data_IF_029971872633
#
_entry.id   IF_029971872633
#
_cell.length_a   1.000
_cell.length_b   1.000
_cell.length_c   1.000
_cell.angle_alpha   90.00
_cell.angle_beta   90.00
_cell.angle_gamma   90.00
#
_symmetry.space_group_name_H-M   'P 1'
#
loop_
_entity.id
_entity.type
_entity.pdbx_description
1 polymer ?
#
# COMPACT_ATOMS: atom_id res chain seq x y z
N UNK A 1 -7.75 -12.25 17.36
CA UNK A 1 -8.64 -13.24 16.72
C UNK A 1 -7.89 -14.51 15.80
N UNK A 2 -8.62 -15.22 16.23
CA UNK A 2 -8.84 -16.75 15.98
C UNK A 2 -8.31 -16.46 14.45
N UNK A 3 -7.69 -16.93 13.57
CA UNK A 3 -7.81 -17.61 12.20
C UNK A 3 -8.78 -18.39 11.96
N UNK A 4 -10.15 -18.46 11.11
CA UNK A 4 -10.65 -19.42 11.10
C UNK A 4 -10.07 -20.85 10.69
N UNK A 5 -10.62 -22.08 11.29
CA UNK A 5 -9.99 -23.16 11.26
C UNK A 5 -10.80 -23.71 10.32
N UNK A 6 -11.29 -23.01 9.00
CA UNK A 6 -12.02 -23.91 7.86
C UNK A 6 -10.61 -23.93 6.91
N UNK A 7 -11.05 -25.02 6.27
CA UNK A 7 -10.43 -24.87 4.93
C UNK A 7 -11.00 -23.64 3.86
N UNK A 8 -9.45 -24.14 2.66
CA UNK A 8 -9.27 -22.90 1.77
C UNK A 8 -10.74 -23.12 0.79
N UNK A 9 -10.93 -24.32 0.30
CA UNK A 9 -12.49 -24.53 -0.05
C UNK A 9 -13.36 -24.53 0.58
N UNK A 10 -13.58 -24.52 1.81
CA UNK A 10 -14.98 -23.81 2.54
C UNK A 10 -14.80 -22.94 2.57
N UNK A 11 -13.80 -21.77 2.59
CA UNK A 11 -13.98 -20.27 2.49
C UNK A 11 -14.15 -20.06 1.25
N UNK A 12 -13.40 -20.50 -0.10
CA UNK A 12 -13.81 -20.39 -1.15
C UNK A 12 -15.62 -21.04 -1.40
N UNK A 13 -16.07 -21.23 -1.21
CA UNK A 13 -17.39 -22.30 -1.43
C UNK A 13 -18.18 -21.12 -0.34
N UNK A 14 -17.90 -20.71 0.66
CA UNK A 14 -19.23 -20.15 1.88
C UNK A 14 -19.11 -18.07 0.82
N UNK A 15 -17.96 -17.56 0.21
CA UNK A 15 -17.82 -16.95 -0.89
C UNK A 15 -18.41 -16.82 -1.84
N UNK A 16 -18.63 -17.69 -2.62
CA UNK A 16 -19.33 -18.23 -3.93
C UNK A 16 -21.27 -17.89 -3.28
N UNK A 17 -21.60 -18.67 -2.14
CA UNK A 17 -22.57 -18.73 -1.61
C UNK A 17 -23.21 -17.41 -0.96
N UNK A 18 -21.87 -16.56 -0.81
CA UNK A 18 -22.57 -15.41 -0.35
C UNK A 18 -22.09 -14.22 -1.60
N UNK A 19 -22.52 -14.99 -3.00
CA UNK A 19 -22.50 -13.95 -4.36
C UNK A 19 -20.66 -12.73 -4.14
N UNK A 20 -20.25 -13.06 -3.59
CA UNK A 20 -19.26 -12.36 -3.72
C UNK A 20 -18.68 -12.64 -5.08
N UNK A 21 -18.60 -13.70 -5.36
CA UNK A 21 -17.61 -14.38 -6.87
C UNK A 21 -18.31 -15.53 -7.27
N UNK A 22 -18.28 -14.94 -8.74
CA UNK A 22 -18.38 -16.06 -9.95
C UNK A 22 -17.49 -17.40 -10.37
N UNK A 23 -17.97 -18.35 -10.57
CA UNK A 23 -16.73 -19.46 -10.68
C UNK A 23 -17.14 -19.86 -12.30
N UNK A 24 -15.99 -19.78 -13.05
CA UNK A 24 -15.99 -19.96 -14.36
C UNK A 24 -15.15 -21.01 -14.63
N UNK A 25 -15.72 -22.68 -15.30
CA UNK A 25 -15.28 -23.67 -15.72
C UNK A 25 -14.98 -23.80 -16.98
N UNK A 26 -13.77 -23.99 -17.00
CA UNK A 26 -13.05 -24.09 -18.40
C UNK A 26 -12.37 -24.73 -18.88
N UNK A 27 -13.15 -26.46 -18.40
CA UNK A 27 -12.81 -27.67 -18.60
C UNK A 27 -11.22 -28.13 -18.36
N UNK A 28 -11.01 -29.06 -18.22
CA UNK A 28 -9.91 -30.04 -17.92
C UNK A 28 -9.16 -30.02 -16.43
N UNK A 29 -10.92 -30.08 -15.46
CA UNK A 29 -10.82 -29.61 -14.02
C UNK A 29 -10.20 -27.97 -13.67
N UNK A 30 -9.85 -26.99 -14.78
CA UNK A 30 -9.92 -25.77 -14.19
C UNK A 30 -10.93 -24.73 -14.12
N UNK A 31 -10.75 -24.30 -12.58
CA UNK A 31 -11.53 -23.31 -12.48
C UNK A 31 -11.87 -21.77 -12.20
N UNK A 32 -11.75 -20.81 -12.80
CA UNK A 32 -11.04 -19.19 -12.71
C UNK A 32 -12.61 -19.10 -11.47
N UNK A 33 -12.19 -18.11 -10.37
CA UNK A 33 -12.60 -17.71 -9.52
C UNK A 33 -12.69 -15.70 -9.94
N UNK A 34 -13.77 -15.36 -10.45
CA UNK A 34 -13.46 -13.94 -10.87
C UNK A 34 -14.96 -13.06 -10.06
N UNK A 35 -14.74 -11.86 -10.06
CA UNK A 35 -15.85 -10.96 -9.49
C UNK A 35 -16.05 -9.58 -10.86
N UNK A 36 -17.22 -9.07 -10.69
CA UNK A 36 -18.20 -8.45 -11.60
C UNK A 36 -17.30 -6.87 -10.47
N UNK A 37 -17.25 -5.95 -11.57
CA UNK A 37 -17.07 -4.21 -11.11
C UNK A 37 -17.68 -4.15 -10.09
N UNK A 38 -19.46 -4.64 -9.47
CA UNK A 38 -20.25 -4.51 -8.37
C UNK A 38 -19.77 -5.05 -7.05
N UNK A 39 -19.37 -6.35 -7.49
CA UNK A 39 -18.37 -6.82 -6.39
C UNK A 39 -17.15 -6.43 -6.21
N UNK A 40 -16.35 -6.17 -7.06
CA UNK A 40 -14.71 -5.09 -6.88
C UNK A 40 -15.23 -4.45 -6.27
N UNK A 41 -16.54 -3.28 -6.19
CA UNK A 41 -16.30 -2.34 -5.55
C UNK A 41 -17.08 -2.96 -3.58
N UNK A 42 -17.43 -3.49 -3.60
CA UNK A 42 -17.80 -4.16 -2.42
C UNK A 42 -17.13 -5.18 -1.49
N UNK A 43 -16.30 -6.07 -2.36
CA UNK A 43 -14.98 -6.75 -1.70
C UNK A 43 -13.90 -5.24 -0.89
N UNK A 44 -13.92 -4.20 -1.93
CA UNK A 44 -13.14 -3.02 -1.74
C UNK A 44 -13.36 -2.52 0.20
N UNK A 45 -15.02 -2.24 0.11
CA UNK A 45 -15.11 -1.66 1.08
C UNK A 45 -15.21 -2.83 2.49
N UNK A 46 -15.56 -3.76 2.32
CA UNK A 46 -15.02 -4.91 3.38
C UNK A 46 -13.69 -4.99 4.06
N UNK A 47 -12.92 -4.98 2.18
CA UNK A 47 -10.93 -4.77 2.74
C UNK A 47 -10.45 -3.88 3.65
N UNK A 48 -11.50 -2.13 3.00
CA UNK A 48 -11.14 -1.02 3.97
C UNK A 48 -11.96 -1.36 5.63
N UNK A 49 -12.57 -2.37 5.70
CA UNK A 49 -13.23 -2.28 7.08
C UNK A 49 -12.06 -2.82 7.86
N UNK A 50 -11.37 -3.90 7.66
CA UNK A 50 -10.55 -4.72 8.63
C UNK A 50 -8.93 -4.26 8.02
N UNK A 51 -8.74 -3.48 6.90
CA UNK A 51 -7.26 -3.46 6.50
C UNK A 51 -6.00 -2.90 7.50
N UNK A 52 -6.86 -1.89 9.08
CA UNK A 52 -6.59 -1.76 9.85
C UNK A 52 -5.63 -2.64 10.65
N UNK A 53 -6.04 -3.77 10.57
CA UNK A 53 -5.95 -5.16 11.16
C UNK A 53 -4.80 -5.60 10.96
N UNK A 54 -4.99 -5.28 9.81
CA UNK A 54 -3.22 -6.02 9.19
C UNK A 54 -2.32 -4.84 8.81
N UNK A 55 -2.55 -3.60 9.41
CA UNK A 55 -1.18 -2.89 9.07
C UNK A 55 -0.25 -2.95 9.48
N UNK A 56 -0.07 -3.14 10.47
CA UNK A 56 1.38 -3.39 11.19
C UNK A 56 2.00 -4.53 10.40
N UNK A 57 1.31 -5.87 10.65
CA UNK A 57 2.85 -6.97 10.17
C UNK A 57 2.12 -7.02 8.57
N UNK A 58 1.43 -6.27 8.00
CA UNK A 58 1.98 -6.48 6.39
C UNK A 58 2.68 -5.06 5.98
N UNK A 59 2.72 -4.33 6.94
CA UNK A 59 4.27 -3.36 6.58
C UNK A 59 5.38 -4.18 7.22
N UNK A 60 5.63 -5.46 8.00
CA UNK A 60 6.46 -5.58 8.44
C UNK A 60 6.95 -6.67 7.02
N UNK A 61 5.69 -7.88 7.02
CA UNK A 61 6.29 -8.54 6.07
C UNK A 61 6.35 -7.82 4.79
N UNK A 62 6.35 -6.82 4.32
CA UNK A 62 6.94 -6.18 3.23
C UNK A 62 8.39 -5.41 3.16
N UNK A 63 8.58 -4.95 4.24
CA UNK A 63 9.71 -4.80 4.58
C UNK A 63 11.22 -5.63 4.15
N UNK A 64 10.45 -6.93 5.03
CA UNK A 64 11.25 -8.19 5.08
C UNK A 64 11.24 -8.69 3.70
N UNK A 65 10.38 -9.10 2.87
CA UNK A 65 9.97 -9.87 1.51
C UNK A 65 11.24 -8.23 0.56
N UNK A 66 11.14 -7.39 0.63
CA UNK A 66 11.75 -6.56 0.05
C UNK A 66 13.07 -6.36 0.09
N UNK A 67 13.53 -6.85 1.27
CA UNK A 67 15.29 -6.61 1.36
C UNK A 67 15.70 -8.05 1.77
N UNK A 68 14.95 -9.38 1.17
CA UNK A 68 15.41 -10.66 0.96
C UNK A 68 15.79 -11.10 2.38
N UNK A 69 16.95 -10.14 3.14
CA UNK A 69 17.31 -10.18 4.59
C UNK A 69 17.39 -8.86 5.23
N UNK A 70 17.26 -8.87 6.44
CA UNK A 70 17.84 -7.82 6.99
C UNK A 70 17.35 -7.98 8.41
N UNK A 71 18.18 -7.23 9.15
CA UNK A 71 18.55 -7.23 10.75
C UNK A 71 17.42 -6.99 11.20
N UNK A 72 17.17 -7.53 12.45
CA UNK A 72 15.70 -6.96 13.09
C UNK A 72 15.58 -5.96 13.41
N UNK A 73 16.90 -4.93 14.04
CA UNK A 73 16.62 -3.62 14.24
C UNK A 73 16.23 -2.82 12.99
N UNK A 74 16.94 -2.95 12.59
CA UNK A 74 16.47 -2.37 10.85
C UNK A 74 14.99 -2.04 10.19
N UNK A 75 14.14 -3.74 10.80
CA UNK A 75 13.17 -3.69 10.43
C UNK A 75 12.41 -2.68 10.92
N UNK A 76 12.83 -2.62 12.70
CA UNK A 76 12.18 -1.57 13.75
C UNK A 76 12.02 -0.27 13.42
N UNK A 77 13.59 0.11 12.95
CA UNK A 77 13.51 1.16 12.35
C UNK A 77 12.92 1.77 10.98
N UNK A 78 13.06 0.79 10.41
CA UNK A 78 11.74 1.31 8.93
C UNK A 78 10.12 0.96 9.41
N UNK A 79 9.92 -0.04 10.38
CA UNK A 79 8.65 0.32 10.73
C UNK A 79 7.99 1.23 11.28
N UNK A 80 9.07 2.11 12.25
CA UNK A 80 8.36 3.38 13.27
C UNK A 80 8.17 4.10 12.10
N UNK A 81 9.67 4.33 11.22
CA UNK A 81 9.61 5.85 10.17
C UNK A 81 7.97 5.47 9.24
N UNK A 82 7.52 4.43 8.91
CA UNK A 82 6.39 4.33 8.08
C UNK A 82 5.15 3.75 8.30
N UNK A 83 4.96 3.06 9.56
CA UNK A 83 3.95 3.04 10.07
C UNK A 83 3.03 4.24 10.88
N UNK A 84 3.75 5.04 11.16
CA UNK A 84 3.19 6.61 11.43
C UNK A 84 2.28 7.02 10.65
N UNK A 85 2.42 6.82 9.10
CA UNK A 85 1.63 7.63 8.13
C UNK A 85 0.41 6.55 8.07
N UNK A 86 0.56 5.10 8.21
CA UNK A 86 -0.36 3.89 8.15
C UNK A 86 -1.30 4.12 8.91
N UNK A 87 -0.74 4.60 10.04
CA UNK A 87 -1.86 4.18 11.40
C UNK A 87 -3.09 5.22 11.40
N UNK A 88 -2.63 6.86 10.85
CA UNK A 88 -3.23 7.83 10.71
C UNK A 88 -4.49 7.58 9.79
N UNK A 89 -3.71 7.04 8.58
CA UNK A 89 -4.65 6.96 7.17
C UNK A 89 -6.00 6.06 7.71
N UNK A 90 -5.35 4.74 8.22
CA UNK A 90 -5.90 3.79 8.56
C UNK A 90 -6.72 3.28 9.74
N UNK A 91 -6.40 4.18 10.66
CA UNK A 91 -7.31 4.54 11.90
C UNK A 91 -6.48 3.33 12.59
N UNK A 92 -5.33 2.92 12.48
CA UNK A 92 -4.96 1.47 13.28
C UNK A 92 -4.82 1.94 14.77
N UNK A 93 -5.65 1.38 16.02
CA UNK A 93 -5.78 0.99 17.15
C UNK A 93 -4.06 0.74 17.78
N UNK A 94 -3.06 1.80 17.57
CA UNK A 94 -1.86 1.19 17.84
C UNK A 94 -1.12 2.39 18.51
N UNK A 95 -1.03 2.03 19.88
CA UNK A 95 -0.70 3.71 20.91
C UNK A 95 1.27 3.21 20.59
N UNK A 96 2.01 4.56 20.27
CA UNK A 96 3.06 4.51 19.96
C UNK A 96 4.11 3.94 21.01
N UNK A 97 3.83 4.14 22.23
CA UNK A 97 4.70 3.48 23.25
C UNK A 97 4.35 2.07 23.33
N UNK A 98 3.34 1.70 22.12
CA UNK A 98 3.34 0.12 22.26
C UNK A 98 3.62 -0.66 21.18
N UNK A 99 4.25 0.53 20.09
CA UNK A 99 4.80 -0.07 18.81
C UNK A 99 5.68 -1.01 18.84
N UNK A 100 6.48 -0.63 19.36
CA UNK A 100 7.96 -1.57 19.51
C UNK A 100 7.22 -3.00 19.95
N UNK A 101 6.79 -3.32 20.72
CA UNK A 101 6.75 -4.15 21.91
C UNK A 101 5.36 -5.39 20.71
N UNK A 102 5.41 -4.51 19.87
CA UNK A 102 4.05 -5.27 18.75
C UNK A 102 4.77 -5.72 17.72
N UNK A 103 5.72 -5.05 17.30
CA UNK A 103 6.92 -5.12 16.30
C UNK A 103 7.01 -6.40 16.46
N UNK A 104 8.04 -6.47 17.54
CA UNK A 104 8.65 -7.99 18.24
C UNK A 104 7.50 -8.99 18.57
N UNK A 105 6.54 -8.65 18.53
CA UNK A 105 5.61 -9.66 18.84
C UNK A 105 5.37 -10.37 17.49
N UNK A 106 4.97 -9.80 16.27
CA UNK A 106 4.58 -9.96 15.26
C UNK A 106 6.03 -10.84 14.22
N UNK A 107 7.13 -10.61 14.75
CA UNK A 107 8.50 -10.90 14.50
C UNK A 107 8.49 -12.35 14.68
N UNK A 108 8.42 -12.43 15.93
CA UNK A 108 8.42 -13.78 17.31
C UNK A 108 7.26 -14.38 16.23
N UNK A 109 5.84 -14.05 15.81
CA UNK A 109 4.48 -15.07 15.39
C UNK A 109 5.52 -15.23 13.80
N UNK A 110 5.97 -14.28 13.00
CA UNK A 110 6.34 -14.74 12.01
C UNK A 110 7.39 -15.82 12.14
N UNK A 111 8.49 -16.22 12.78
CA UNK A 111 9.66 -17.42 12.99
C UNK A 111 8.54 -18.42 13.34
N UNK A 112 7.99 -18.41 14.54
CA UNK A 112 7.36 -19.34 14.89
C UNK A 112 6.28 -20.36 13.94
N UNK A 113 5.25 -19.27 13.04
CA UNK A 113 4.67 -19.58 12.10
C UNK A 113 5.28 -20.14 10.86
N UNK A 114 6.74 -19.87 10.74
CA UNK A 114 7.94 -20.51 9.48
C UNK A 114 7.69 -19.36 8.22
N UNK A 115 7.25 -18.72 8.27
CA UNK A 115 7.73 -17.32 6.95
C UNK A 115 8.17 -17.19 7.07
N UNK A 116 9.27 -16.66 8.36
CA UNK A 116 10.19 -15.66 8.29
C UNK A 116 11.66 -17.43 8.93
N UNK A 117 13.08 -16.98 8.33
CA UNK A 117 13.99 -17.72 9.69
C UNK A 117 14.78 -16.71 9.93
N UNK A 118 15.93 -16.78 10.91
CA UNK A 118 16.81 -16.06 11.31
C UNK A 118 17.98 -16.57 11.88
N UNK A 119 19.19 -16.17 11.82
CA UNK A 119 20.74 -16.37 11.73
C UNK A 119 21.31 -15.44 12.55
N UNK A 120 21.69 -15.27 13.47
CA UNK A 120 21.83 -13.90 14.39
C UNK A 120 20.70 -13.26 14.83
N UNK A 121 21.38 -12.15 14.45
CA UNK A 121 20.36 -11.12 14.35
C UNK A 121 19.46 -11.01 12.96
N UNK A 122 19.76 -11.50 12.18
CA UNK A 122 19.42 -11.19 10.83
C UNK A 122 18.29 -12.06 10.42
N UNK A 123 17.26 -11.70 9.60
CA UNK A 123 16.23 -12.11 9.19
C UNK A 123 16.02 -12.43 7.89
N UNK A 124 15.64 -13.79 7.53
CA UNK A 124 15.68 -14.20 6.32
C UNK A 124 13.89 -14.64 5.64
N UNK A 125 13.33 -14.51 4.73
CA UNK A 125 12.02 -14.65 3.90
C UNK A 125 12.00 -16.48 3.78
N UNK A 126 11.84 -17.11 4.54
CA UNK A 126 11.43 -18.74 4.31
C UNK A 126 10.75 -18.84 2.78
N UNK A 127 11.44 -20.09 2.29
CA UNK A 127 10.44 -20.46 1.09
C UNK A 127 9.28 -21.05 1.25
N UNK A 128 9.03 -21.43 2.45
CA UNK A 128 7.95 -22.78 2.56
C UNK A 128 6.77 -21.55 2.46
N UNK A 129 6.53 -20.68 3.25
CA UNK A 129 5.88 -19.79 3.63
C UNK A 129 5.75 -18.39 3.04
N UNK A 130 6.52 -18.47 1.76
CA UNK A 130 6.57 -17.01 1.04
C UNK A 130 5.19 -16.51 0.23
N UNK A 131 4.55 -17.57 0.30
CA UNK A 131 3.09 -17.37 -0.78
C UNK A 131 2.02 -16.60 0.57
N UNK A 132 1.59 -16.87 0.96
CA UNK A 132 1.09 -16.56 2.15
C UNK A 132 2.05 -15.31 2.76
N UNK A 133 2.93 -15.24 3.43
CA UNK A 133 4.05 -14.36 3.45
C UNK A 133 3.59 -12.93 2.57
N UNK A 134 4.11 -13.29 1.25
CA UNK A 134 3.94 -12.20 0.16
C UNK A 134 2.21 -11.73 0.20
N UNK A 135 1.41 -12.40 -0.09
CA UNK A 135 0.04 -12.02 0.15
C UNK A 135 -0.22 -10.88 1.35
N UNK A 136 0.37 -11.42 2.56
CA UNK A 136 0.24 -10.29 4.00
C UNK A 136 0.74 -9.24 3.39
N UNK A 137 1.76 -9.44 2.53
CA UNK A 137 2.32 -7.76 2.05
C UNK A 137 1.92 -6.88 1.33
N UNK A 138 1.16 -7.61 0.55
CA UNK A 138 0.32 -7.12 -0.06
C UNK A 138 -1.27 -5.93 0.06
N UNK A 139 -1.33 -6.42 1.32
CA UNK A 139 -2.80 -5.97 1.59
C UNK A 139 -2.88 -4.21 2.10
N UNK A 140 -1.93 -4.20 2.41
CA UNK A 140 -1.11 -2.32 2.29
C UNK A 140 -0.54 -1.51 1.16
N UNK A 141 -0.21 -2.60 0.03
CA UNK A 141 0.71 -1.71 -0.79
C UNK A 141 0.45 -0.43 -1.25
N UNK A 142 -0.72 -0.88 -2.09
CA UNK A 142 -1.70 0.46 -2.60
C UNK A 142 -1.65 1.53 -1.68
N UNK A 143 -1.60 1.44 -0.14
CA UNK A 143 -1.86 2.77 0.78
C UNK A 143 0.11 2.99 1.12
N UNK A 144 1.01 2.44 0.87
CA UNK A 144 2.33 2.66 0.60
C UNK A 144 2.83 3.03 -0.67
N UNK A 145 1.86 2.44 -1.88
CA UNK A 145 1.61 3.84 -3.10
C UNK A 145 1.60 5.08 -3.35
N UNK A 146 0.12 5.25 -2.54
CA UNK A 146 0.05 6.22 -2.06
C UNK A 146 0.92 7.60 -1.56
N UNK A 147 1.33 6.76 -0.09
CA UNK A 147 2.19 7.65 -0.08
C UNK A 147 3.32 8.23 -0.92
N UNK A 148 3.94 7.15 -1.56
CA UNK A 148 5.49 7.77 -2.03
C UNK A 148 4.69 8.50 -3.34
N UNK A 149 3.21 8.73 -3.72
CA UNK A 149 3.04 9.26 -4.66
C UNK A 149 3.07 10.73 -3.49
N UNK A 150 2.79 10.88 -2.70
CA UNK A 150 2.34 12.29 -1.80
C UNK A 150 3.97 12.65 -1.57
N UNK A 151 5.00 11.96 -1.41
CA UNK A 151 6.64 12.05 -1.24
C UNK A 151 6.96 12.41 -2.35
N UNK A 152 6.58 12.13 -3.06
CA UNK A 152 7.42 12.20 -4.93
C UNK A 152 6.93 13.66 -5.06
N UNK A 153 5.52 14.19 -4.99
CA UNK A 153 4.69 15.42 -5.10
C UNK A 153 5.53 16.31 -4.45
N UNK A 154 5.67 16.27 -2.50
CA UNK A 154 6.81 16.66 -2.18
C UNK A 154 8.20 17.16 -2.36
N UNK A 155 8.93 16.10 -2.71
CA UNK A 155 10.16 15.97 -3.24
C UNK A 155 10.46 16.94 -4.83
N UNK A 156 9.50 17.14 -5.31
CA UNK A 156 9.43 17.95 -6.29
C UNK A 156 8.45 19.01 -6.34
N UNK A 157 8.36 19.65 -5.42
CA UNK A 157 8.00 21.13 -4.98
C UNK A 157 8.70 21.84 -4.38
N UNK A 158 9.06 23.01 -4.44
CA UNK A 158 10.24 24.21 -4.78
C UNK A 158 9.25 25.15 -3.41
N UNK A 159 9.62 25.21 -2.35
CA UNK A 159 9.75 26.41 -1.16
C UNK A 159 8.91 27.12 -1.78
N UNK A 160 8.10 27.82 -1.29
CA UNK A 160 6.77 28.76 -1.48
C UNK A 160 5.89 28.99 -2.79
N UNK A 161 6.19 27.58 -3.75
CA UNK A 161 5.74 27.57 -5.15
C UNK A 161 4.40 26.89 -4.98
N UNK A 162 3.31 26.40 -3.94
CA UNK A 162 2.39 25.57 -4.49
C UNK A 162 1.70 25.68 -2.54
N UNK A 163 0.09 25.64 -2.49
CA UNK A 163 -0.64 25.39 -2.09
C UNK A 163 -1.01 24.15 -1.47
N UNK A 164 -1.45 24.13 -0.55
CA UNK A 164 -2.17 22.36 -0.34
C UNK A 164 -3.51 21.73 -1.38
N UNK A 165 -3.68 22.96 -1.82
CA UNK A 165 -4.83 22.69 -3.06
C UNK A 165 -4.09 22.31 -4.47
N UNK A 166 -3.46 22.93 -4.58
CA UNK A 166 -2.01 22.46 -5.60
C UNK A 166 -1.48 21.15 -5.48
N UNK A 167 -1.06 21.27 -4.06
CA UNK A 167 -0.16 19.40 -3.65
C UNK A 167 -1.01 18.63 -4.06
N UNK A 168 -2.66 18.43 -3.61
CA UNK A 168 -3.41 17.55 -3.54
C UNK A 168 -3.70 17.20 -5.55
N UNK A 169 -4.09 18.52 -5.71
CA UNK A 169 -3.93 18.00 -7.67
C UNK A 169 -2.33 17.31 -8.17
N UNK A 170 -1.35 17.87 -7.60
CA UNK A 170 -0.30 17.28 -8.35
C UNK A 170 -0.42 15.35 -7.51
N UNK A 171 -0.43 15.45 -6.55
CA UNK A 171 -0.82 13.82 -6.19
C UNK A 171 -1.94 13.08 -7.08
N UNK A 172 -2.71 13.39 -7.80
CA UNK A 172 -3.98 13.31 -8.34
C UNK A 172 -3.46 13.04 -9.90
N UNK A 173 -2.52 14.05 -10.09
CA UNK A 173 -1.55 13.75 -11.45
C UNK A 173 -1.06 12.40 -11.37
N UNK A 174 -0.08 12.35 -10.45
CA UNK A 174 0.68 11.31 -10.48
C UNK A 174 -0.18 10.35 -10.25
N UNK A 175 -0.47 9.87 -9.54
CA UNK A 175 -1.86 8.55 -9.30
C UNK A 175 -2.09 8.08 -10.27
N UNK A 176 -3.00 8.90 -11.85
CA UNK A 176 -3.51 8.43 -13.00
C UNK A 176 -2.37 7.87 -13.69
N UNK A 177 -0.83 8.03 -13.58
CA UNK A 177 0.24 7.61 -14.31
C UNK A 177 0.23 6.34 -13.77
N UNK A 178 0.10 5.69 -12.66
CA UNK A 178 0.05 4.75 -12.48
C UNK A 178 -0.75 3.61 -12.79
N UNK A 179 -0.14 2.26 -12.80
CA UNK A 179 -0.96 1.11 -13.93
C UNK A 179 -1.74 0.71 -13.12
N UNK A 180 -2.86 0.16 -13.87
CA UNK A 180 -4.39 -0.62 -13.00
C UNK A 180 -3.80 -1.62 -11.88
N UNK A 181 -2.86 -1.90 -12.29
CA UNK A 181 -2.57 -3.72 -11.23
C UNK A 181 -1.54 -2.65 -10.35
N UNK A 182 -1.23 -1.51 -10.25
CA UNK A 182 -0.83 -1.23 -9.03
C UNK A 182 -1.90 -0.42 -8.10
N UNK A 183 -3.03 0.46 -8.71
CA UNK A 183 -4.27 0.83 -8.25
C UNK A 183 -5.23 0.30 -8.02
N UNK A 184 -5.45 -1.14 -8.16
CA UNK A 184 -6.30 -1.91 -8.43
C UNK A 184 -7.74 -1.80 -9.06
N UNK A 185 -7.12 -0.83 -9.72
CA UNK A 185 -8.69 0.06 -10.58
C UNK A 185 -9.65 0.35 -9.50
N UNK A 186 -8.71 1.07 -8.04
CA UNK A 186 -10.04 1.25 -7.42
C UNK A 186 -10.37 2.58 -7.68
N UNK A 187 -11.15 3.38 -7.60
CA UNK A 187 -11.70 4.65 -7.71
C UNK A 187 -11.52 5.49 -6.40
N UNK A 188 -10.88 4.90 -5.59
CA UNK A 188 -10.34 5.46 -3.87
C UNK A 188 -9.71 5.77 -4.19
N UNK A 189 -8.36 4.57 -5.01
CA UNK A 189 -6.88 5.22 -4.75
C UNK A 189 -6.30 6.34 -4.91
N UNK A 190 -6.98 7.14 -5.90
CA UNK A 190 -6.82 8.97 -6.23
C UNK A 190 -8.14 10.08 -6.25
N UNK A 191 -8.53 9.42 -4.30
CA UNK A 191 -9.49 10.57 -3.68
C UNK A 191 -8.32 11.29 -3.17
N UNK A 192 -9.16 12.83 -3.57
CA UNK A 192 -8.89 14.17 -2.62
C UNK A 192 -8.55 14.02 -1.38
N UNK A 193 -9.68 13.42 -1.19
CA UNK A 193 -9.85 13.71 0.53
C UNK A 193 -8.83 12.96 1.33
N UNK A 194 -7.97 11.69 1.23
CA UNK A 194 -7.12 10.86 1.32
C UNK A 194 -5.69 12.03 1.20
N UNK A 195 -5.64 12.38 0.02
CA UNK A 195 -4.09 13.18 -0.12
C UNK A 195 -4.31 14.18 1.07
N UNK A 196 -5.82 15.23 0.90
CA UNK A 196 -6.02 16.12 2.13
C UNK A 196 -5.41 15.36 3.35
N UNK A 197 -5.88 14.21 3.91
CA UNK A 197 -5.57 13.85 5.46
C UNK A 197 -4.15 13.53 5.22
N UNK A 198 -3.58 13.10 4.39
CA UNK A 198 -2.20 12.91 4.18
C UNK A 198 -1.40 14.40 4.41
N UNK A 199 -1.81 14.83 3.84
CA UNK A 199 -1.53 16.78 3.96
C UNK A 199 -1.09 17.03 5.59
N UNK A 200 -2.54 16.57 6.57
CA UNK A 200 -2.81 17.17 7.94
C UNK A 200 -1.72 15.70 8.31
N UNK A 201 -1.45 15.06 7.89
CA UNK A 201 -0.55 14.33 8.35
C UNK A 201 1.36 14.63 8.79
N UNK A 202 1.19 15.04 7.38
CA UNK A 202 2.65 15.88 6.62
C UNK A 202 3.24 16.94 7.48
N UNK A 203 2.17 17.92 8.00
CA UNK A 203 2.18 19.07 8.56
C UNK A 203 2.56 18.61 9.98
N UNK A 204 1.44 17.64 10.68
CA UNK A 204 1.87 17.39 12.03
C UNK A 204 2.95 16.90 12.49
N UNK A 205 3.51 16.08 11.60
CA UNK A 205 5.00 15.66 11.54
C UNK A 205 6.08 16.68 10.70
N UNK A 206 5.44 17.62 10.61
CA UNK A 206 6.52 18.59 10.46
C UNK A 206 7.34 18.82 8.98
N UNK A 207 6.96 17.79 7.98
CA UNK A 207 7.51 17.19 6.69
C UNK A 207 7.47 18.41 5.40
N UNK A 208 6.56 19.33 6.18
CA UNK A 208 6.19 20.70 5.28
C UNK A 208 5.47 21.39 6.33
N UNK A 209 5.45 22.91 5.99
CA UNK A 209 4.66 24.05 7.01
C UNK A 209 3.95 24.91 5.75
N UNK A 210 2.78 24.90 6.02
CA UNK A 210 1.64 26.27 4.92
C UNK A 210 1.90 27.61 6.08
N UNK A 211 2.45 28.43 5.45
CA UNK A 211 3.00 30.04 6.32
C UNK A 211 1.64 30.18 6.10
N UNK A 212 1.37 32.02 6.33
CA UNK A 212 0.41 32.92 6.18
C UNK A 212 -0.28 33.41 4.83
N UNK A 213 1.04 32.99 3.50
CA UNK A 213 1.07 33.26 2.32
C UNK A 213 -0.04 31.88 1.78
N UNK A 214 -0.06 30.95 2.50
CA UNK A 214 -0.93 30.05 2.19
C UNK A 214 0.24 28.82 1.14
N UNK A 215 1.44 29.47 1.24
CA UNK A 215 2.48 28.25 0.26
C UNK A 215 2.81 27.34 1.49
N UNK A 216 3.39 26.29 0.40
CA UNK A 216 4.08 25.00 1.21
C UNK A 216 5.49 25.33 1.47
N UNK A 217 6.30 25.19 2.53
CA UNK A 217 7.82 25.38 2.70
C UNK A 217 8.04 23.63 3.11
N UNK A 218 8.99 23.09 2.33
CA UNK A 218 9.20 21.61 2.29
C UNK A 218 10.09 21.19 3.42
N UNK A 219 10.37 20.70 4.44
CA UNK A 219 11.45 20.24 5.15
C UNK A 219 12.29 19.05 4.44
N UNK A 220 13.09 19.14 3.38
CA UNK A 220 13.57 18.55 2.34
C UNK A 220 14.28 17.37 2.80
N UNK A 221 15.16 17.46 4.20
CA UNK A 221 15.81 16.47 5.13
C UNK A 221 14.89 15.25 4.97
N UNK A 222 13.46 15.47 6.05
CA UNK A 222 12.28 14.68 6.32
C UNK A 222 11.92 14.58 5.20
N UNK A 223 11.36 14.78 4.14
CA UNK A 223 11.34 14.36 3.11
C UNK A 223 12.00 13.29 2.13
N UNK A 224 12.96 13.71 2.04
CA UNK A 224 14.28 12.94 1.48
C UNK A 224 14.80 11.71 2.33
N UNK A 225 14.55 11.52 3.64
CA UNK A 225 14.92 10.49 4.50
C UNK A 225 13.64 9.28 4.63
N UNK A 226 12.39 10.49 4.24
CA UNK A 226 10.99 9.52 4.15
C UNK A 226 11.04 8.91 2.97
N UNK A 227 11.60 9.45 2.15
CA UNK A 227 11.70 8.72 0.64
C UNK A 227 12.25 7.60 0.26
N UNK A 228 13.70 7.18 1.07
CA UNK A 228 14.86 6.79 1.16
C UNK A 228 14.50 5.77 1.81
N UNK A 229 13.52 5.76 2.82
CA UNK A 229 12.46 4.08 3.43
C UNK A 229 11.54 4.11 2.89
N UNK A 230 10.82 4.41 2.47
CA UNK A 230 9.40 4.14 1.39
C UNK A 230 9.74 3.57 0.29
N UNK A 231 10.89 4.18 -0.81
CA UNK A 231 10.67 3.66 -2.18
C UNK A 231 11.63 2.23 -1.99
N UNK A 232 12.10 1.62 -1.33
CA UNK A 232 12.87 0.06 -1.42
C UNK A 232 11.54 -1.14 -1.36
N UNK A 233 10.29 -0.47 -0.12
CA UNK A 233 9.41 -1.35 -0.23
C UNK A 233 8.11 -1.38 -1.65
N UNK A 234 8.31 -0.59 -2.34
CA UNK A 234 7.89 -0.76 -3.93
C UNK A 234 8.68 -1.36 -4.91
N UNK A 235 7.74 -2.25 -5.83
CA UNK A 235 8.54 -2.34 -7.29
C UNK A 235 9.24 -1.32 -7.86
N UNK A 236 10.73 -1.62 -8.47
CA UNK A 236 11.25 -0.72 -9.05
C UNK A 236 10.23 -0.03 -10.49
N UNK A 237 9.78 -1.02 -11.54
CA UNK A 237 8.49 0.01 -11.94
C UNK A 237 7.91 0.96 -12.00
N UNK A 238 7.12 0.73 -10.55
CA UNK A 238 5.95 1.62 -9.80
C UNK A 238 7.54 3.28 -9.46
N UNK A 239 8.17 2.66 -8.36
CA UNK A 239 9.60 3.51 -8.26
C UNK A 239 9.62 5.08 -10.16
N UNK A 240 9.96 4.14 -10.55
CA UNK A 240 10.29 4.57 -11.72
C UNK A 240 9.23 5.58 -12.51
N UNK A 241 8.16 5.14 -12.86
CA UNK A 241 7.08 5.55 -12.89
C UNK A 241 6.97 6.94 -12.54
N UNK A 242 6.62 6.75 -10.96
CA UNK A 242 6.68 8.12 -10.24
C UNK A 242 7.57 8.81 -10.40
N UNK A 243 8.94 8.81 -10.97
CA UNK A 243 10.06 9.93 -11.06
C UNK A 243 9.91 9.97 -12.05
N UNK A 244 9.01 9.71 -13.20
CA UNK A 244 9.15 10.20 -14.35
C UNK A 244 10.21 9.38 -15.37
N UNK A 245 10.55 8.46 -14.87
CA UNK A 245 11.93 7.73 -15.86
C UNK A 245 10.92 6.93 -17.31
N UNK A 246 10.00 6.64 -17.08
CA UNK A 246 9.04 5.32 -17.75
C UNK A 246 7.67 6.33 -18.27
N UNK A 247 7.86 6.56 -19.42
CA UNK A 247 6.67 7.26 -20.29
C UNK A 247 5.58 5.66 -20.40
N UNK A 248 4.48 6.20 -19.85
CA UNK A 248 3.47 5.41 -19.42
C UNK A 248 2.98 5.47 -20.92
N UNK A 249 2.45 4.52 -21.79
CA UNK A 249 1.84 4.43 -22.75
C UNK A 249 0.37 5.36 -22.24
N UNK A 250 0.15 6.36 -22.78
CA UNK A 250 -1.23 6.84 -22.98
C UNK A 250 -2.19 5.99 -23.64
N UNK A 251 -3.18 5.14 -23.26
CA UNK A 251 -3.91 4.22 -23.72
C UNK A 251 -4.89 5.47 -24.37
N UNK A 252 -4.66 5.10 -25.87
CA UNK A 252 -5.55 6.40 -26.30
C UNK A 252 -7.07 6.27 -26.11
N UNK A 253 -7.88 7.18 -25.96
CA UNK A 253 -9.21 6.91 -25.33
C UNK A 253 -9.87 6.98 -26.56
N UNK A 254 -9.39 6.87 -27.77
CA UNK A 254 -10.24 6.88 -28.87
C UNK A 254 -10.32 5.96 -29.79
N UNK A 255 -10.78 4.85 -29.20
CA UNK A 255 -10.85 3.58 -29.74
C UNK A 255 -12.46 2.92 -29.11
N UNK A 256 -13.12 3.80 -28.30
CA UNK A 256 -14.58 3.40 -27.83
C UNK A 256 -15.88 3.58 -28.26
N UNK A 257 -15.56 5.12 -29.48
CA UNK A 257 -16.50 5.42 -29.84
C UNK A 257 -16.91 5.21 -31.06
N UNK A 258 -16.11 3.73 -32.14
CA UNK A 258 -16.54 3.47 -33.05
C UNK A 258 -17.03 2.02 -33.18
N UNK A 259 -18.02 1.87 -32.44
CA UNK A 259 -19.27 0.56 -32.65
C UNK A 259 -20.35 0.30 -31.87
N UNK A 260 -21.07 1.46 -32.18
CA UNK A 260 -22.53 1.28 -31.45
C UNK A 260 -23.48 1.97 -33.19
N UNK A 261 -23.31 1.45 -33.99
CA UNK A 261 -23.86 2.35 -35.69
C UNK A 261 -23.80 0.83 -36.52
N UNK A 262 -24.48 -0.34 -36.58
CA UNK A 262 -24.73 -1.30 -37.73
C UNK A 262 -25.85 -2.51 -36.81
#
# INVERSE_FOLDING_TARGET
PSIPTATTSTLIKQAIDLKKFHVYDIGDDMKFVCHSHGQSLQLTYFQNNIVHLFALPALLANIIIRNGHILREDVRSHARSLFYFLRHELFAPVDECDLDNLIDKYLDTFLVEGYITRDADMLFVSGDGYEEFYILSRCIYHNLVRYLVAVTALKNTKDGTINVQTFVQKCLTYSRRLPIEVTNNSPEFADPILFKIMCDTFIRHKYFEVKEDGNIYVNEEKVQKLNRAASPLLGARDVRILNGRVLTRKYDEHHLEGSVNS
#
